data_IF_554271924911
#
_entry.id   IF_554271924911
#
_cell.length_a   1.000
_cell.length_b   1.000
_cell.length_c   1.000
_cell.angle_alpha   90.00
_cell.angle_beta   90.00
_cell.angle_gamma   90.00
#
_symmetry.space_group_name_H-M   'P 1'
#
loop_
_entity.id
_entity.type
_entity.pdbx_description
1 polymer ?
#
# COMPACT_ATOMS: atom_id res chain seq x y z
N UNK A 1 24.67 9.37 10.31
CA UNK A 1 23.69 9.03 9.25
C UNK A 1 22.32 8.93 9.98
N UNK A 2 21.83 10.20 9.19
CA UNK A 2 20.01 9.71 10.01
C UNK A 2 19.31 8.84 9.90
N UNK A 3 19.06 7.95 10.94
CA UNK A 3 18.48 6.95 10.88
C UNK A 3 16.79 7.20 10.48
N UNK A 4 15.92 5.90 10.21
CA UNK A 4 14.72 5.68 9.93
C UNK A 4 13.93 6.09 11.61
N UNK A 5 13.15 6.79 11.65
CA UNK A 5 12.37 7.10 13.04
C UNK A 5 11.23 5.75 13.82
N UNK A 6 11.55 5.49 14.70
CA UNK A 6 10.54 4.01 15.06
C UNK A 6 9.23 4.59 14.64
N UNK A 7 8.61 5.80 14.76
CA UNK A 7 7.42 6.01 14.32
C UNK A 7 6.78 6.14 12.35
N UNK A 8 7.74 6.06 11.58
CA UNK A 8 8.04 5.70 10.57
C UNK A 8 7.43 4.34 9.97
N UNK A 9 7.68 3.24 11.07
CA UNK A 9 8.11 1.84 10.71
C UNK A 9 6.96 1.59 10.94
N UNK A 10 5.74 0.84 9.95
CA UNK A 10 4.45 0.31 9.90
C UNK A 10 4.08 -1.42 9.15
N UNK A 11 3.65 -2.05 9.83
CA UNK A 11 3.55 -3.59 9.17
C UNK A 11 1.86 -3.72 9.29
N UNK A 12 1.90 -4.42 8.29
CA UNK A 12 0.81 -4.98 7.34
C UNK A 12 0.45 -6.54 7.41
N UNK A 13 -1.29 -6.52 7.66
CA UNK A 13 -1.68 -7.70 7.99
C UNK A 13 -1.92 -8.86 7.02
N UNK A 14 -1.47 -8.38 6.04
CA UNK A 14 -1.67 -9.51 4.66
C UNK A 14 -0.97 -10.74 4.90
N UNK A 15 0.36 -10.92 5.43
CA UNK A 15 0.99 -12.50 5.24
C UNK A 15 0.12 -13.18 6.85
N UNK A 16 -0.66 -12.46 7.76
CA UNK A 16 -1.25 -12.96 8.83
C UNK A 16 -2.88 -13.54 8.07
N UNK A 17 -3.32 -13.63 7.17
CA UNK A 17 -4.28 -13.61 6.40
C UNK A 17 -4.79 -14.75 6.91
N UNK A 18 -4.42 -15.97 7.36
CA UNK A 18 -4.51 -17.40 8.17
C UNK A 18 -4.41 -17.51 9.51
N UNK A 19 -4.87 -16.50 10.38
CA UNK A 19 -5.19 -15.95 11.71
C UNK A 19 -5.90 -14.98 12.07
N UNK A 20 -6.21 -15.02 13.53
CA UNK A 20 -7.20 -13.93 13.42
C UNK A 20 -6.16 -12.75 13.40
N UNK A 21 -7.21 -11.20 13.12
CA UNK A 21 -6.91 -9.91 13.06
C UNK A 21 -6.67 -9.71 14.51
N UNK A 22 -6.91 -10.03 15.63
CA UNK A 22 -6.71 -9.64 16.99
C UNK A 22 -4.77 -10.98 17.54
N UNK A 23 -4.86 -11.73 16.60
CA UNK A 23 -3.47 -12.23 16.77
C UNK A 23 -2.65 -11.71 16.21
N UNK A 24 -3.06 -10.85 15.57
CA UNK A 24 -1.94 -9.46 14.66
C UNK A 24 -1.65 -8.77 15.17
N UNK A 25 -2.82 -8.12 15.74
CA UNK A 25 -2.55 -7.21 16.66
C UNK A 25 -1.92 -6.97 18.34
N UNK A 26 -2.04 -8.35 18.75
CA UNK A 26 -1.19 -8.88 19.97
C UNK A 26 0.28 -9.06 19.47
N UNK A 27 0.88 -9.72 17.93
CA UNK A 27 2.12 -9.34 17.20
C UNK A 27 2.60 -8.04 17.26
N UNK A 28 1.54 -7.27 16.98
CA UNK A 28 2.02 -5.80 16.88
C UNK A 28 2.56 -5.49 18.26
N UNK A 29 1.68 -5.35 19.08
CA UNK A 29 1.86 -4.72 20.35
C UNK A 29 3.50 -5.22 20.92
N UNK A 30 3.52 -6.62 20.96
CA UNK A 30 4.76 -7.71 21.31
C UNK A 30 5.67 -6.85 20.76
N UNK A 31 6.00 -6.57 19.50
CA UNK A 31 7.33 -6.13 18.48
C UNK A 31 7.10 -4.68 18.87
N UNK A 32 6.08 -3.57 20.06
CA UNK A 32 6.33 -2.42 19.68
C UNK A 32 6.15 -1.75 18.90
N UNK A 33 4.68 -1.94 17.80
CA UNK A 33 4.45 -1.14 16.95
C UNK A 33 3.34 -0.79 17.12
N UNK A 34 2.95 0.55 17.21
CA UNK A 34 2.00 1.31 17.23
C UNK A 34 0.81 1.85 15.90
N UNK A 35 1.73 1.49 14.60
CA UNK A 35 0.67 1.95 13.89
C UNK A 35 0.99 0.64 12.72
N UNK A 36 -0.63 0.18 11.93
CA UNK A 36 -0.34 -0.43 10.77
C UNK A 36 -1.05 0.08 9.65
N UNK A 37 -0.53 -1.06 8.66
CA UNK A 37 -1.34 -0.72 7.51
C UNK A 37 -2.67 -1.58 7.21
N UNK A 38 -4.01 -1.51 7.34
CA UNK A 38 -5.12 -2.26 7.43
C UNK A 38 -5.33 -2.98 6.10
N UNK A 39 -4.67 -3.89 5.49
CA UNK A 39 -5.46 -4.32 4.24
C UNK A 39 -6.77 -5.28 5.06
N UNK A 40 -7.82 -4.90 3.84
CA UNK A 40 -9.11 -4.93 4.19
C UNK A 40 -9.12 -6.92 3.26
N UNK A 41 -8.48 -7.45 3.80
CA UNK A 41 -8.70 -9.12 3.13
C UNK A 41 -9.91 -9.97 4.23
N UNK A 42 -10.89 -10.42 3.76
CA UNK A 42 -12.01 -11.04 4.65
C UNK A 42 -11.35 -12.29 5.19
N UNK A 43 -10.54 -12.46 6.02
CA UNK A 43 -10.19 -13.14 7.44
C UNK A 43 -10.12 -12.13 8.44
N UNK A 44 -9.70 -10.61 8.02
CA UNK A 44 -9.56 -9.73 8.91
C UNK A 44 -10.69 -8.32 9.00
N UNK A 45 -11.02 -8.19 7.67
CA UNK A 45 -12.06 -7.12 7.90
C UNK A 45 -12.94 -7.44 6.43
N UNK A 46 -14.05 -7.93 6.36
CA UNK A 46 -15.04 -7.24 5.32
C UNK A 46 -15.08 -6.81 4.68
N UNK A 47 -14.97 -6.54 3.37
CA UNK A 47 -15.05 -5.22 2.49
C UNK A 47 -15.81 -5.86 1.30
N UNK A 48 -16.72 -5.19 0.41
CA UNK A 48 -17.11 -5.44 -0.81
C UNK A 48 -18.24 -3.84 -1.24
N UNK A 49 -18.47 -4.41 -2.38
CA UNK A 49 -19.02 -2.97 -2.74
C UNK A 49 -20.98 -2.92 -2.36
N UNK A 50 -20.87 -3.42 -1.11
CA UNK A 50 -22.32 -3.68 -0.69
C UNK A 50 -22.10 -2.74 0.81
N UNK A 51 -20.95 -2.70 1.24
CA UNK A 51 -20.68 -2.36 2.44
C UNK A 51 -18.87 -3.03 3.08
N UNK A 52 -19.48 -3.31 4.61
CA UNK A 52 -18.44 -3.62 5.32
C UNK A 52 -18.43 -4.52 6.77
N UNK A 53 -17.86 -5.03 7.25
CA UNK A 53 -17.92 -5.27 8.47
C UNK A 53 -18.24 -4.20 9.60
N UNK A 54 -18.56 -4.22 11.03
CA UNK A 54 -18.54 -3.34 12.06
C UNK A 54 -17.10 -2.41 12.53
N UNK A 55 -17.21 -0.89 11.55
CA UNK A 55 -16.18 -0.32 12.45
C UNK A 55 -15.81 0.39 13.25
N UNK A 56 -17.08 -0.09 14.45
CA UNK A 56 -17.06 0.13 16.11
C UNK A 56 -16.45 -0.95 17.04
N UNK A 57 -16.51 -2.20 16.12
CA UNK A 57 -15.92 -3.66 16.61
C UNK A 57 -14.28 -3.03 16.03
N UNK A 58 -14.06 -2.93 15.46
CA UNK A 58 -12.52 -3.12 14.55
C UNK A 58 -11.78 -1.46 15.56
N UNK A 59 -12.28 -0.69 15.80
CA UNK A 59 -12.11 0.62 16.58
C UNK A 59 -12.06 0.27 17.74
N UNK A 60 -12.69 -0.80 18.80
CA UNK A 60 -12.46 -1.14 19.65
C UNK A 60 -11.46 -2.24 20.08
N UNK A 61 -11.02 -2.82 18.69
CA UNK A 61 -9.87 -4.12 19.28
C UNK A 61 -8.20 -2.98 19.06
N UNK A 62 -8.33 -2.12 18.01
CA UNK A 62 -7.40 -1.28 17.80
C UNK A 62 -6.77 -0.37 18.91
N UNK A 63 -7.90 -0.04 19.78
CA UNK A 63 -7.87 1.16 20.60
C UNK A 63 -7.57 -0.29 22.14
N UNK A 64 -8.20 -1.49 22.24
CA UNK A 64 -7.56 -2.38 23.29
C UNK A 64 -5.81 -2.92 23.27
N UNK A 65 -5.22 -2.59 21.67
CA UNK A 65 -4.08 -3.29 21.65
C UNK A 65 -3.22 -1.97 21.23
N UNK A 66 -3.60 -0.91 21.43
CA UNK A 66 -2.77 0.84 21.31
C UNK A 66 -2.86 0.98 19.98
N UNK A 67 -3.03 0.34 18.71
CA UNK A 67 -2.69 0.57 17.73
C UNK A 67 -3.64 1.09 17.06
N UNK A 68 -2.88 2.12 15.66
CA UNK A 68 -3.73 3.06 15.13
C UNK A 68 -3.62 2.52 13.15
N UNK A 69 -4.54 2.89 12.62
CA UNK A 69 -4.37 2.36 11.43
C UNK A 69 -3.75 4.13 10.76
N UNK A 70 -2.78 3.70 9.99
CA UNK A 70 -2.30 5.19 9.33
C UNK A 70 -3.04 4.88 7.77
N UNK A 71 -2.73 3.56 6.81
CA UNK A 71 -3.07 3.48 5.34
C UNK A 71 -4.60 2.24 5.42
N UNK A 72 -5.11 2.41 4.95
CA UNK A 72 -6.19 1.21 4.30
C UNK A 72 -5.63 0.81 3.01
N UNK A 73 -5.41 -0.46 2.75
CA UNK A 73 -5.49 -1.14 1.57
C UNK A 73 -6.44 -1.78 0.91
N UNK A 74 -7.51 -1.90 -0.17
CA UNK A 74 -8.73 -2.73 -0.40
C UNK A 74 -7.84 -3.92 -1.54
N UNK A 75 -7.65 -4.96 -1.33
CA UNK A 75 -7.45 -5.92 -2.27
C UNK A 75 -8.35 -5.84 -3.41
N UNK A 76 -7.20 -5.86 -4.58
CA UNK A 76 -7.37 -5.76 -6.28
C UNK A 76 -7.32 -6.54 -7.33
N UNK A 77 -5.32 -7.09 -6.71
CA UNK A 77 -5.02 -7.19 -7.86
C UNK A 77 -5.62 -8.44 -8.90
N UNK A 78 -5.84 -9.60 -7.85
CA UNK A 78 -6.25 -11.15 -8.17
C UNK A 78 -7.84 -10.93 -7.52
N UNK A 79 -8.11 -9.99 -7.99
CA UNK A 79 -9.69 -9.93 -7.00
C UNK A 79 -10.61 -9.64 -8.19
N UNK A 80 -11.81 -9.36 -8.26
CA UNK A 80 -12.54 -8.47 -9.80
C UNK A 80 -13.17 -7.01 -9.21
N UNK A 81 -13.02 -6.94 -8.42
CA UNK A 81 -12.66 -5.31 -8.04
C UNK A 81 -11.28 -4.49 -9.12
N UNK A 82 -11.40 -3.96 -10.28
CA UNK A 82 -10.48 -3.56 -11.26
C UNK A 82 -10.64 -1.80 -11.62
N UNK A 83 -9.90 -1.49 -11.56
CA UNK A 83 -9.85 0.04 -11.89
C UNK A 83 -10.41 0.18 -12.96
N UNK A 84 -9.94 -1.00 -14.11
CA UNK A 84 -9.96 -0.73 -15.76
C UNK A 84 -11.08 -1.46 -16.14
N UNK A 85 -11.63 -1.51 -15.26
CA UNK A 85 -12.65 -3.28 -15.95
C UNK A 85 -13.65 -2.15 -17.20
N UNK A 86 -13.69 -3.27 -18.22
CA UNK A 86 -14.17 -3.08 -19.28
C UNK A 86 -15.98 -3.34 -19.08
N UNK A 87 -16.19 -3.94 -18.21
CA UNK A 87 -17.67 -4.61 -17.90
C UNK A 87 -18.43 -3.16 -16.95
N UNK A 88 -19.09 -2.34 -17.62
CA UNK A 88 -19.77 -1.06 -16.73
C UNK A 88 -20.48 -1.54 -15.31
N UNK A 89 -21.03 -2.80 -15.08
CA UNK A 89 -21.21 -3.07 -14.20
C UNK A 89 -20.17 -3.06 -12.91
N UNK A 90 -19.32 -3.99 -13.56
CA UNK A 90 -18.25 -4.29 -13.08
C UNK A 90 -17.02 -3.11 -12.11
N UNK A 91 -17.53 -2.54 -13.25
CA UNK A 91 -16.62 -0.66 -13.04
C UNK A 91 -17.69 0.02 -11.77
N UNK A 92 -18.62 -0.19 -12.01
CA UNK A 92 -19.32 0.28 -10.87
C UNK A 92 -19.70 -0.07 -9.69
N UNK A 93 -19.33 -1.85 -9.45
CA UNK A 93 -19.11 -2.37 -8.10
C UNK A 93 -17.32 -1.75 -7.87
N UNK A 94 -16.28 -2.02 -8.55
CA UNK A 94 -15.31 -1.41 -8.13
C UNK A 94 -15.05 0.06 -7.83
N UNK A 95 -15.89 1.07 -8.57
CA UNK A 95 -16.23 2.16 -7.40
C UNK A 95 -16.71 2.28 -6.47
N UNK A 96 -17.76 1.68 -5.87
CA UNK A 96 -18.47 1.24 -4.44
C UNK A 96 -17.57 1.04 -3.81
N UNK A 97 -16.70 -0.18 -4.14
CA UNK A 97 -15.88 -1.09 -3.65
C UNK A 97 -15.04 0.01 -3.03
N UNK A 98 -14.12 1.05 -3.81
CA UNK A 98 -12.89 1.62 -3.35
C UNK A 98 -13.26 2.83 -2.78
N UNK A 99 -14.50 3.37 -3.00
CA UNK A 99 -14.88 4.11 -2.33
C UNK A 99 -15.02 3.98 -0.41
N UNK A 100 -16.01 2.77 -0.26
CA UNK A 100 -16.27 2.02 0.95
C UNK A 100 -14.95 2.05 1.70
N UNK A 101 -13.66 1.16 0.97
CA UNK A 101 -12.50 1.93 1.39
C UNK A 101 -11.90 2.99 2.49
N UNK A 102 -12.05 3.88 1.52
CA UNK A 102 -11.84 5.60 1.34
C UNK A 102 -12.68 5.98 2.74
N UNK A 103 -14.45 5.74 2.62
CA UNK A 103 -15.13 6.01 3.84
C UNK A 103 -14.01 5.32 5.32
N UNK A 104 -14.14 3.76 4.65
CA UNK A 104 -13.40 3.53 6.17
C UNK A 104 -11.94 4.00 6.56
N UNK A 105 -10.88 4.98 5.92
CA UNK A 105 -10.18 5.04 6.07
C UNK A 105 -10.64 6.48 7.00
N UNK A 106 -11.03 7.27 6.48
CA UNK A 106 -12.02 8.72 6.87
C UNK A 106 -11.95 8.00 8.84
N UNK A 107 -13.41 6.64 8.58
CA UNK A 107 -13.60 6.73 9.88
C UNK A 107 -12.54 6.27 10.78
N UNK A 108 -11.28 5.51 10.71
CA UNK A 108 -10.65 5.18 11.61
C UNK A 108 -9.66 6.26 11.57
N UNK A 109 -9.29 7.43 10.64
CA UNK A 109 -8.76 8.39 10.88
C UNK A 109 -7.36 8.63 10.55
N UNK A 110 -7.40 7.04 9.38
CA UNK A 110 -6.22 7.22 8.38
C UNK A 110 -6.38 8.91 6.98
N UNK A 111 -5.24 8.54 7.40
CA UNK A 111 -5.15 9.68 6.00
C UNK A 111 -5.13 9.66 4.38
N UNK A 112 -4.72 8.14 4.10
CA UNK A 112 -4.67 7.85 2.99
C UNK A 112 -5.23 6.11 2.90
N UNK A 113 -5.74 5.96 1.40
CA UNK A 113 -5.77 4.90 0.84
C UNK A 113 -4.94 4.32 -0.04
N UNK A 114 -4.14 3.01 -0.41
CA UNK A 114 -3.85 2.66 -1.24
C UNK A 114 -4.42 2.12 -2.45
N UNK A 115 -4.69 2.86 -3.51
CA UNK A 115 -4.77 2.60 -4.43
C UNK A 115 -3.67 2.40 -6.09
N UNK A 116 -4.58 1.60 -7.09
CA UNK A 116 -3.83 1.31 -7.62
C UNK A 116 -3.88 1.52 -9.64
N UNK A 117 -3.59 1.11 -10.39
CA UNK A 117 -4.05 1.09 -11.89
C UNK A 117 -4.88 -0.19 -12.41
N UNK A 118 -4.83 -1.22 -11.33
CA UNK A 118 -5.34 -2.44 -11.93
C UNK A 118 -4.84 -2.82 -13.31
N UNK A 119 -5.40 -4.08 -13.88
CA UNK A 119 -5.08 -3.88 -15.16
C UNK A 119 -6.86 -4.05 -15.95
N UNK A 120 -6.09 -4.07 -17.37
CA UNK A 120 -7.03 -4.43 -18.50
C UNK A 120 -6.67 -5.82 -19.38
N UNK A 121 -7.88 -6.11 -19.93
CA UNK A 121 -7.56 -7.46 -20.96
C UNK A 121 -6.46 -7.43 -21.92
N UNK A 122 -5.67 -8.15 -21.58
CA UNK A 122 -4.56 -8.54 -23.02
C UNK A 122 -5.45 -8.39 -24.08
N UNK A 123 -4.84 -7.73 -25.58
CA UNK A 123 -5.34 -7.39 -26.33
C UNK A 123 -6.34 -6.33 -26.75
N UNK A 124 -7.40 -6.03 -25.34
CA UNK A 124 -7.75 -4.71 -25.13
C UNK A 124 -6.79 -3.48 -25.87
N UNK A 125 -7.57 -2.49 -26.74
CA UNK A 125 -6.95 -1.11 -26.83
C UNK A 125 -6.59 -0.63 -25.04
N UNK A 126 -5.38 -0.06 -25.63
CA UNK A 126 -4.73 0.55 -24.41
C UNK A 126 -5.23 1.75 -24.28
N UNK A 127 -5.49 2.57 -24.92
CA UNK A 127 -5.86 4.02 -24.99
C UNK A 127 -7.42 3.49 -24.24
N UNK A 128 -8.36 2.79 -24.13
CA UNK A 128 -9.64 2.88 -23.38
C UNK A 128 -9.35 2.25 -22.61
N UNK A 129 -8.31 1.37 -22.41
CA UNK A 129 -8.28 0.95 -20.49
C UNK A 129 -7.62 1.89 -19.92
N UNK A 130 -6.93 2.83 -20.16
CA UNK A 130 -6.09 3.49 -19.82
C UNK A 130 -7.21 5.04 -18.97
N UNK A 131 -7.80 5.45 -20.36
CA UNK A 131 -8.92 6.33 -19.92
C UNK A 131 -10.00 5.68 -19.08
N UNK A 132 -10.45 4.72 -18.88
CA UNK A 132 -11.41 4.20 -17.98
C UNK A 132 -10.38 4.23 -16.19
N UNK A 133 -9.16 3.47 -16.05
CA UNK A 133 -8.56 4.10 -15.06
C UNK A 133 -8.19 5.17 -14.80
N UNK A 134 -7.63 6.37 -15.55
CA UNK A 134 -8.08 7.55 -15.18
C UNK A 134 -9.00 8.25 -14.82
N UNK A 135 -10.04 8.08 -15.67
CA UNK A 135 -11.71 8.57 -14.98
C UNK A 135 -11.85 8.15 -14.05
N UNK A 136 -11.98 6.39 -13.85
CA UNK A 136 -12.09 6.50 -12.04
C UNK A 136 -11.20 6.68 -11.27
N UNK A 137 -10.05 6.55 -11.18
CA UNK A 137 -9.24 7.26 -10.05
C UNK A 137 -9.57 8.88 -10.12
N UNK A 138 -10.18 9.65 -10.94
CA UNK A 138 -10.31 10.95 -10.61
C UNK A 138 -11.96 11.08 -10.15
N UNK A 139 -12.73 10.11 -10.28
CA UNK A 139 -13.86 9.85 -9.65
C UNK A 139 -13.75 9.35 -7.99
N UNK A 140 -12.96 8.18 -8.01
CA UNK A 140 -12.32 8.31 -6.57
C UNK A 140 -11.58 9.52 -5.89
N UNK A 141 -11.41 10.83 -6.43
CA UNK A 141 -10.29 11.06 -5.44
C UNK A 141 -11.84 12.62 -5.71
N UNK A 142 -12.95 12.60 -6.21
CA UNK A 142 -13.95 13.02 -5.95
C UNK A 142 -14.63 12.74 -4.48
N UNK A 143 -14.68 11.10 -4.30
CA UNK A 143 -14.61 10.60 -2.62
C UNK A 143 -14.09 11.21 -1.77
N UNK A 144 -12.49 11.30 -1.96
CA UNK A 144 -11.67 11.07 -0.92
C UNK A 144 -11.44 12.45 -0.33
N UNK A 145 -11.49 13.60 -1.67
CA UNK A 145 -11.37 15.13 -1.44
C UNK A 145 -11.93 15.22 0.06
N UNK A 146 -13.41 15.60 0.15
CA UNK A 146 -14.63 15.89 1.67
C UNK A 146 -14.28 15.02 2.56
N UNK A 147 -13.32 14.20 3.07
CA UNK A 147 -13.03 13.36 3.58
C UNK A 147 -11.62 13.59 4.01
N UNK A 148 -10.64 14.07 3.44
CA UNK A 148 -9.23 14.71 3.92
C UNK A 148 -8.56 13.23 3.22
N UNK A 149 -8.84 12.28 2.73
CA UNK A 149 -8.32 11.38 2.57
C UNK A 149 -7.44 11.52 1.37
N UNK A 150 -6.33 11.04 1.21
CA UNK A 150 -5.40 10.90 0.03
C UNK A 150 -5.24 9.48 -0.85
N UNK A 151 -5.09 9.64 -2.08
CA UNK A 151 -4.73 8.18 -3.06
C UNK A 151 -3.91 8.07 -2.80
N UNK A 152 -2.98 7.40 -2.40
CA UNK A 152 -1.51 6.48 -2.70
C UNK A 152 -1.69 5.94 -3.87
N UNK A 153 -1.12 6.34 -4.74
CA UNK A 153 -1.22 5.51 -6.30
C UNK A 153 0.25 4.69 -6.47
N UNK A 154 0.29 3.08 -6.10
CA UNK A 154 1.00 2.70 -6.43
C UNK A 154 1.54 2.31 -7.95
N UNK A 155 2.96 2.07 -8.12
CA UNK A 155 2.99 1.74 -9.24
C UNK A 155 3.15 -0.11 -9.23
N UNK A 156 2.69 -1.16 -9.92
CA UNK A 156 2.58 -2.35 -10.08
C UNK A 156 4.34 -2.84 -10.58
N UNK A 157 4.04 -3.97 -10.90
CA UNK A 157 5.19 -4.89 -11.60
C UNK A 157 4.58 -4.97 -12.66
N UNK A 158 5.04 -4.95 -13.87
CA UNK A 158 4.51 -5.48 -15.63
C UNK A 158 3.68 -6.83 -15.69
N UNK A 159 3.97 -7.66 -14.57
CA UNK A 159 2.94 -9.23 -14.31
C UNK A 159 2.09 -8.50 -13.86
N UNK A 160 1.60 -7.77 -13.00
CA UNK A 160 0.75 -7.36 -12.55
C UNK A 160 -0.09 -6.51 -13.07
N UNK A 161 0.09 -5.62 -13.86
CA UNK A 161 -0.25 -4.60 -14.40
C UNK A 161 0.25 -4.22 -15.91
N UNK A 162 -0.72 -4.06 -17.05
CA UNK A 162 -0.52 -3.73 -17.90
C UNK A 162 -0.16 -2.26 -18.57
N UNK A 163 -0.98 -1.51 -17.41
CA UNK A 163 -1.25 -0.38 -16.83
C UNK A 163 -0.09 0.85 -16.65
N UNK A 164 -0.40 0.69 -14.94
CA UNK A 164 1.28 1.90 -14.48
C UNK A 164 1.67 0.74 -13.85
N UNK A 165 2.70 0.34 -14.47
CA UNK A 165 3.76 -0.20 -14.17
C UNK A 165 5.49 0.16 -14.44
N UNK A 166 5.67 1.32 -14.44
CA UNK A 166 6.56 2.08 -14.53
C UNK A 166 6.76 3.57 -14.15
N UNK A 167 7.74 4.55 -13.42
CA UNK A 167 7.50 5.95 -13.51
C UNK A 167 7.38 6.73 -14.92
N UNK A 168 7.41 7.00 -15.77
CA UNK A 168 6.95 7.13 -17.02
C UNK A 168 5.24 7.23 -17.14
N UNK A 169 5.26 6.18 -16.66
CA UNK A 169 3.69 5.69 -16.55
C UNK A 169 2.94 6.06 -15.39
N UNK A 170 3.32 6.17 -14.31
CA UNK A 170 2.90 7.15 -13.43
C UNK A 170 3.04 8.46 -13.15
N UNK A 171 3.63 8.95 -14.04
CA UNK A 171 3.92 10.37 -13.97
C UNK A 171 2.63 10.74 -15.07
N UNK A 172 2.58 10.07 -16.05
CA UNK A 172 1.34 10.27 -16.98
C UNK A 172 -0.05 10.20 -16.34
N UNK A 173 0.12 8.85 -15.57
CA UNK A 173 -1.38 8.82 -14.70
C UNK A 173 -1.60 10.04 -13.84
N UNK A 174 -0.78 10.08 -13.08
CA UNK A 174 -0.91 11.37 -11.93
C UNK A 174 -1.44 12.64 -12.85
N UNK A 175 -0.20 13.13 -13.56
CA UNK A 175 -0.70 14.32 -14.87
C UNK A 175 -2.36 14.63 -15.20
N UNK A 176 -2.57 13.39 -15.95
CA UNK A 176 -4.20 13.33 -16.75
C UNK A 176 -4.98 12.85 -15.41
N UNK A 177 -4.68 12.62 -14.24
CA UNK A 177 -6.05 12.06 -13.38
C UNK A 177 -6.14 13.93 -12.83
N UNK A 178 -4.68 15.05 -12.28
CA UNK A 178 -4.95 15.78 -11.77
C UNK A 178 -5.43 16.23 -10.60
N UNK A 179 -5.63 15.86 -9.95
CA UNK A 179 -6.01 16.27 -8.67
C UNK A 179 -5.37 16.20 -7.33
N UNK A 180 -5.87 16.96 -6.52
CA UNK A 180 -4.88 17.00 -5.45
C UNK A 180 -5.03 16.13 -4.04
N UNK A 181 -6.05 14.88 -4.43
CA UNK A 181 -6.39 13.71 -3.60
C UNK A 181 -5.53 12.50 -3.68
N UNK A 182 -5.24 12.52 -5.27
CA UNK A 182 -4.21 11.52 -5.91
C UNK A 182 -2.54 12.00 -5.66
N UNK A 183 -1.87 11.37 -5.00
CA UNK A 183 -1.04 11.47 -4.49
C UNK A 183 0.00 9.94 -5.19
N UNK A 184 1.19 9.60 -4.67
CA UNK A 184 2.16 8.44 -5.28
C UNK A 184 2.65 7.82 -4.07
N UNK A 185 2.80 6.85 -4.36
CA UNK A 185 3.48 6.05 -3.52
C UNK A 185 4.86 4.96 -4.08
N UNK A 186 5.40 4.32 -3.57
CA UNK A 186 6.52 3.68 -4.45
C UNK A 186 6.39 2.18 -3.53
N UNK A 187 6.51 1.27 -4.37
CA UNK A 187 6.96 -0.37 -3.55
C UNK A 187 8.34 -0.87 -4.40
N UNK A 188 8.97 -0.79 -3.48
CA UNK A 188 10.80 -0.38 -3.88
C UNK A 188 11.00 -1.87 -4.44
N UNK A 189 9.98 -2.64 -4.30
CA UNK A 189 10.34 -4.03 -4.98
C UNK A 189 9.69 -4.24 -6.32
N UNK A 190 8.79 -3.38 -6.87
CA UNK A 190 8.06 -2.98 -8.32
C UNK A 190 8.75 -2.01 -8.78
N UNK A 191 9.48 -0.68 -8.17
CA UNK A 191 10.26 -0.19 -8.64
C UNK A 191 11.58 -1.04 -9.20
N UNK A 192 12.42 -1.47 -8.37
CA UNK A 192 13.86 -2.36 -8.66
C UNK A 192 12.98 -3.19 -10.21
N UNK A 193 11.85 -3.68 -10.30
CA UNK A 193 11.57 -4.87 -11.04
C UNK A 193 11.68 -4.26 -12.72
N UNK A 194 11.46 -2.99 -12.45
CA UNK A 194 11.02 -1.97 -13.13
C UNK A 194 12.37 -1.45 -13.58
N UNK A 195 13.79 -1.82 -12.71
CA UNK A 195 15.10 -1.14 -13.37
C UNK A 195 15.16 -0.20 -12.87
N UNK A 196 14.15 0.59 -11.87
CA UNK A 196 14.03 2.06 -11.80
C UNK A 196 14.68 2.37 -10.06
N UNK A 197 15.31 3.03 -9.70
CA UNK A 197 15.90 3.85 -8.49
C UNK A 197 14.60 4.34 -7.56
N UNK A 198 15.03 4.76 -6.32
CA UNK A 198 14.16 5.44 -5.41
C UNK A 198 14.35 6.88 -5.69
N UNK A 199 15.93 7.10 -6.11
CA UNK A 199 16.28 8.80 -6.21
C UNK A 199 15.27 9.21 -7.55
N UNK A 200 14.74 8.15 -8.51
CA UNK A 200 14.22 8.69 -9.81
C UNK A 200 12.75 8.79 -9.25
N UNK A 201 12.24 8.05 -8.40
CA UNK A 201 10.74 8.64 -7.81
C UNK A 201 10.74 9.70 -7.47
N UNK A 202 11.62 9.95 -6.08
CA UNK A 202 11.62 11.10 -5.62
C UNK A 202 12.24 12.36 -6.39
N UNK A 203 12.53 12.10 -7.08
CA UNK A 203 13.03 13.26 -7.83
C UNK A 203 11.77 13.71 -9.23
N UNK A 204 11.03 12.72 -9.19
CA UNK A 204 9.78 12.71 -10.09
C UNK A 204 8.45 13.36 -9.40
N UNK A 205 8.15 13.13 -7.80
CA UNK A 205 6.89 13.45 -7.24
C UNK A 205 7.40 13.90 -5.50
N UNK A 206 8.47 14.06 -5.63
CA UNK A 206 9.18 14.95 -4.28
C UNK A 206 7.96 15.15 -3.06
N UNK A 207 7.10 15.80 -2.91
CA UNK A 207 6.56 15.73 -1.57
C UNK A 207 5.04 14.84 -2.17
N UNK A 208 4.75 14.79 -3.30
CA UNK A 208 3.70 14.09 -3.79
C UNK A 208 3.86 12.54 -3.30
N UNK A 209 5.01 11.92 -3.43
CA UNK A 209 5.55 10.67 -3.24
C UNK A 209 5.38 10.79 -1.30
N UNK A 210 3.92 10.15 -0.89
CA UNK A 210 3.53 10.12 0.75
C UNK A 210 3.76 8.61 1.56
N UNK A 211 3.99 7.77 0.63
CA UNK A 211 3.33 6.22 0.90
C UNK A 211 4.75 5.34 0.46
N UNK A 212 5.26 4.47 1.00
CA UNK A 212 6.38 3.52 0.85
C UNK A 212 5.95 2.19 1.27
N UNK A 213 5.91 0.87 0.51
CA UNK A 213 6.19 -0.68 1.14
C UNK A 213 7.59 -0.87 0.50
N UNK A 214 8.24 -0.35 1.73
CA UNK A 214 9.55 -0.99 2.01
C UNK A 214 9.90 -2.23 2.82
N UNK A 215 10.40 -3.05 1.72
CA UNK A 215 10.91 -4.39 1.72
C UNK A 215 12.14 -4.72 1.22
N UNK A 216 12.63 -6.45 1.49
CA UNK A 216 13.88 -7.12 0.74
C UNK A 216 12.95 -7.53 -0.26
N UNK A 217 13.88 -8.14 -1.60
CA UNK A 217 13.02 -9.05 -2.63
C UNK A 217 14.10 -9.09 -3.39
N UNK A 218 14.04 -10.04 -4.52
CA UNK A 218 14.79 -10.90 -5.28
C UNK A 218 14.43 -10.87 -7.19
N UNK A 219 14.13 -9.86 -7.48
CA UNK A 219 12.85 -8.62 -7.68
C UNK A 219 11.49 -8.91 -7.37
N UNK A 220 11.26 -10.18 -7.27
CA UNK A 220 9.63 -10.38 -7.22
C UNK A 220 9.35 -10.76 -6.11
N UNK A 221 9.44 -11.03 -5.06
CA UNK A 221 9.27 -11.76 -3.74
C UNK A 221 8.87 -10.70 -2.95
N UNK A 222 8.06 -10.41 -1.87
CA UNK A 222 7.71 -9.46 -1.14
C UNK A 222 8.14 -9.97 0.19
N UNK A 223 9.38 -9.84 0.13
CA UNK A 223 10.46 -10.58 1.57
C UNK A 223 10.73 -9.87 3.27
N UNK A 224 10.99 -10.05 4.10
CA UNK A 224 11.29 -9.83 5.36
C UNK A 224 13.19 -9.39 4.70
N UNK A 225 13.73 -8.39 5.38
CA UNK A 225 15.00 -7.97 5.17
C UNK A 225 15.85 -8.60 5.75
N UNK A 226 16.62 -9.32 4.39
CA UNK A 226 17.89 -10.30 4.94
C UNK A 226 17.36 -11.47 4.22
N UNK A 227 15.93 -11.36 3.56
CA UNK A 227 15.61 -12.99 3.12
C UNK A 227 15.72 -12.98 1.05
N UNK A 228 15.97 -11.48 0.82
CA UNK A 228 16.11 -11.21 -0.36
C UNK A 228 17.74 -10.68 -0.58
N UNK A 229 17.97 -9.88 -1.79
CA UNK A 229 18.74 -9.09 -2.09
C UNK A 229 18.64 -7.51 -2.46
N UNK A 230 18.34 -6.79 -2.21
CA UNK A 230 17.71 -5.79 -2.12
C UNK A 230 19.13 -5.29 -1.35
N UNK A 231 19.67 -3.55 -1.66
CA UNK A 231 20.57 -3.41 -0.49
C UNK A 231 19.60 -2.76 0.11
N UNK A 232 19.39 -2.53 1.47
CA UNK A 232 18.85 -2.03 2.54
C UNK A 232 20.01 -0.62 2.76
N UNK A 233 21.28 -1.07 2.55
CA UNK A 233 21.79 1.02 2.81
C UNK A 233 21.59 1.55 1.66
N UNK A 234 21.57 1.32 0.39
CA UNK A 234 21.59 1.80 -0.88
C UNK A 234 20.38 2.34 -0.42
N UNK A 235 18.90 1.63 -0.10
CA UNK A 235 17.24 2.45 -0.08
C UNK A 235 17.40 3.47 1.34
N UNK A 236 18.20 3.07 2.43
CA UNK A 236 18.37 3.78 3.42
C UNK A 236 19.48 5.46 3.42
N UNK A 237 20.12 5.31 2.78
CA UNK A 237 20.23 6.61 1.73
C UNK A 237 19.92 7.10 0.69
N UNK A 238 18.75 6.48 0.10
CA UNK A 238 17.79 7.47 -0.66
C UNK A 238 16.99 8.22 0.27
N UNK A 239 16.37 7.62 1.22
CA UNK A 239 15.53 8.17 2.08
C UNK A 239 15.91 9.18 2.87
N UNK A 240 17.11 9.32 3.24
CA UNK A 240 18.15 10.29 3.80
C UNK A 240 18.23 11.64 3.13
N UNK A 241 18.60 11.19 1.77
CA UNK A 241 18.90 12.25 0.77
C UNK A 241 17.93 12.96 0.38
N UNK A 242 16.50 12.39 0.47
CA UNK A 242 15.86 13.13 0.01
C UNK A 242 14.66 13.84 1.02
N UNK A 243 15.27 13.19 2.22
CA UNK A 243 14.61 13.69 3.51
C UNK A 243 13.18 13.55 3.43
N UNK A 244 12.89 11.80 3.52
CA UNK A 244 11.30 11.37 3.41
C UNK A 244 11.47 11.04 5.22
N UNK A 245 9.82 11.38 5.14
CA UNK A 245 9.49 11.59 6.51
C UNK A 245 7.99 10.26 6.27
N UNK A 246 7.65 10.34 5.34
CA UNK A 246 6.26 9.12 5.29
C UNK A 246 6.48 7.98 5.94
N UNK A 247 5.71 7.03 5.76
CA UNK A 247 5.87 5.59 6.35
C UNK A 247 6.59 4.37 5.88
N UNK A 248 7.23 3.56 5.87
CA UNK A 248 7.53 2.38 5.83
C UNK A 248 7.21 1.46 5.80
N UNK A 249 6.24 1.01 4.87
CA UNK A 249 5.36 -0.07 5.24
C UNK A 249 5.91 -1.33 5.09
N UNK A 250 5.60 -2.53 6.02
CA UNK A 250 6.20 -3.80 5.65
C UNK A 250 5.14 -4.85 4.93
N UNK A 251 4.95 -4.58 3.99
CA UNK A 251 4.27 -5.66 3.04
C UNK A 251 4.84 -7.53 2.70
N UNK A 252 4.68 -7.84 4.06
CA UNK A 252 5.42 -9.05 3.14
C UNK A 252 4.12 -10.23 3.00
N UNK A 253 4.37 -10.62 1.71
CA UNK A 253 3.25 -11.23 0.90
C UNK A 253 3.99 -12.16 0.27
N UNK A 254 5.20 -12.94 0.40
CA UNK A 254 5.49 -14.69 0.13
C UNK A 254 4.55 -15.22 0.66
N UNK A 255 4.14 -16.12 0.53
CA UNK A 255 3.32 -17.36 1.12
C UNK A 255 4.29 -18.24 2.05
N UNK A 256 5.60 -18.10 2.27
CA UNK A 256 6.47 -19.20 2.89
C UNK A 256 6.79 -18.09 4.28
N UNK A 257 6.42 -17.38 4.54
CA UNK A 257 5.81 -16.68 5.71
C UNK A 257 4.38 -16.85 6.21
N UNK A 258 3.62 -17.37 5.99
CA UNK A 258 2.46 -17.78 6.49
C UNK A 258 1.97 -18.64 7.03
N UNK A 259 3.27 -19.71 7.51
CA UNK A 259 3.00 -20.27 8.56
C UNK A 259 3.02 -19.94 10.25
N UNK A 260 4.12 -19.16 10.45
CA UNK A 260 4.81 -18.14 11.07
C UNK A 260 4.75 -17.21 11.08
N UNK A 261 3.92 -16.26 11.08
CA UNK A 261 4.12 -14.70 10.51
C UNK A 261 4.75 -13.72 11.15
N UNK A 262 5.05 -14.35 12.75
CA UNK A 262 5.18 -13.33 13.71
C UNK A 262 6.57 -13.77 13.83
N UNK A 263 6.97 -14.83 13.60
CA UNK A 263 8.43 -14.91 13.52
C UNK A 263 9.28 -14.55 12.26
N UNK A 264 8.56 -14.26 11.23
CA UNK A 264 8.89 -12.97 10.10
C UNK A 264 9.28 -11.45 10.83
N UNK A 265 7.81 -10.89 10.81
CA UNK A 265 8.16 -9.42 11.47
C UNK A 265 9.07 -9.49 12.70
N UNK A 266 9.05 -10.68 13.53
CA UNK A 266 10.12 -10.08 14.56
C UNK A 266 11.78 -10.29 13.94
N UNK A 267 11.84 -11.37 12.58
CA UNK A 267 13.35 -11.31 12.05
C UNK A 267 13.53 -9.72 11.25
N UNK A 268 12.49 -9.40 10.65
CA UNK A 268 12.12 -7.87 9.68
C UNK A 268 12.75 -7.08 10.45
N UNK A 269 11.92 -6.49 11.77
CA UNK A 269 12.53 -5.69 12.53
C UNK A 269 13.57 -5.59 13.72
N UNK A 270 14.22 -6.52 13.85
CA UNK A 270 15.43 -6.86 14.12
C UNK A 270 16.58 -6.35 13.40
N UNK A 271 16.37 -6.59 11.82
CA UNK A 271 17.33 -5.78 10.90
C UNK A 271 17.02 -4.24 10.70
N UNK A 272 16.08 -3.73 11.09
CA UNK A 272 15.76 -2.25 10.68
C UNK A 272 15.86 -1.61 12.02
N UNK A 273 15.83 -2.20 13.35
CA UNK A 273 16.25 -1.51 14.60
C UNK A 273 17.43 -1.28 14.62
N UNK A 274 18.27 -1.82 13.92
CA UNK A 274 19.84 -1.18 13.87
C UNK A 274 20.28 0.35 13.30
N UNK A 275 18.93 0.75 12.56
CA UNK A 275 18.98 1.62 11.74
C UNK A 275 18.46 2.87 12.81
N UNK A 276 17.11 2.47 13.35
CA UNK A 276 15.73 3.18 13.89
C UNK A 276 16.70 4.10 15.36
N UNK A 277 16.17 5.38 14.76
CA UNK A 277 16.58 6.46 16.27
C UNK A 277 15.22 6.85 16.58
N UNK A 278 15.48 7.28 17.71
CA UNK A 278 14.22 7.79 18.61
C UNK A 278 13.59 8.99 18.16
N UNK A 279 12.47 9.20 18.08
CA UNK A 279 11.37 9.97 17.86
C UNK A 279 12.28 11.28 18.48
#
# INVERSE_FOLDING_TARGET
MSGIKRSQLVNMNQHYRRFSLDYFLDCQQRLGIGQIELWCGAAHFWLDHTGHDDISALRQKLRDHGVRVVSVTAPSMAYQYQYASQEPLGLEYSFRYFSNAIRLASELGADRVVVNSGWGYWGEDETAMWARCRDHLGRLCRVAEPLGVKLAMESLRADESNLVNSLERARRMYREVNHPSLKMMVDNIATGAAGESLDDWFDAFGEDLIHMHFLDGDPWLHNVWGDGNTSLSAQLQSLNDHHYTGYLVQEVADEHYFSDPFAADRRNFRVLERFVTED
#
